data_IF_820294057187
#
_entry.id   IF_820294057187
#
_cell.length_a   1.000
_cell.length_b   1.000
_cell.length_c   1.000
_cell.angle_alpha   90.00
_cell.angle_beta   90.00
_cell.angle_gamma   90.00
#
_symmetry.space_group_name_H-M   'P 1'
#
loop_
_entity.id
_entity.type
_entity.pdbx_description
1 polymer ?
#
# COMPACT_ATOMS: atom_id res chain seq x y z
N UNK A 1 -16.49 -16.25 -21.92
CA UNK A 1 -17.50 -16.48 -21.81
C UNK A 1 -17.65 -15.13 -21.33
N UNK A 2 -18.66 -14.17 -22.02
CA UNK A 2 -18.50 -12.26 -21.28
C UNK A 2 -19.40 -12.62 -19.78
N UNK A 3 -18.72 -12.14 -19.13
CA UNK A 3 -19.47 -11.82 -17.74
C UNK A 3 -19.63 -10.12 -16.96
N UNK A 4 -20.81 -9.75 -17.64
CA UNK A 4 -21.47 -8.40 -17.36
C UNK A 4 -21.35 -8.25 -15.88
N UNK A 5 -20.62 -6.94 -15.58
CA UNK A 5 -20.29 -6.79 -14.47
C UNK A 5 -21.47 -5.62 -13.71
N UNK A 6 -22.32 -5.48 -13.14
CA UNK A 6 -23.53 -5.32 -12.74
C UNK A 6 -22.33 -4.46 -11.14
N UNK A 7 -22.03 -3.16 -11.17
CA UNK A 7 -21.98 -2.50 -9.71
C UNK A 7 -23.37 -2.32 -9.50
N UNK A 8 -24.17 -2.99 -8.41
CA UNK A 8 -25.00 -3.19 -7.47
C UNK A 8 -24.25 -2.00 -6.32
N UNK A 9 -25.10 -0.96 -6.23
CA UNK A 9 -24.70 0.02 -5.36
C UNK A 9 -25.91 -0.29 -4.82
N UNK A 10 -25.53 -1.05 -3.58
CA UNK A 10 -26.93 -0.83 -2.77
C UNK A 10 -26.73 -0.10 -1.52
N UNK A 11 -28.12 0.31 -1.88
CA UNK A 11 -28.40 1.33 -0.70
C UNK A 11 -28.94 1.04 0.19
N UNK A 12 -28.99 0.72 1.66
CA UNK A 12 -29.39 0.30 3.14
C UNK A 12 -29.62 2.18 3.55
N UNK A 13 -31.09 2.06 3.55
CA UNK A 13 -31.51 3.08 4.30
C UNK A 13 -31.53 2.79 5.78
N UNK A 14 -30.31 2.55 6.63
CA UNK A 14 -30.67 2.92 7.95
C UNK A 14 -29.26 3.62 8.80
N UNK A 15 -29.57 4.77 8.49
CA UNK A 15 -28.65 5.49 9.30
C UNK A 15 -27.11 6.22 8.73
N UNK A 16 -27.28 7.69 8.13
CA UNK A 16 -25.68 7.91 8.18
C UNK A 16 -24.37 7.45 7.81
N UNK A 17 -24.57 6.46 6.93
CA UNK A 17 -23.31 5.84 6.61
C UNK A 17 -23.33 5.88 4.86
N UNK A 18 -22.63 6.34 4.00
CA UNK A 18 -22.26 6.51 2.68
C UNK A 18 -21.41 5.21 2.46
N UNK A 19 -21.52 3.98 2.06
CA UNK A 19 -20.41 2.72 2.36
C UNK A 19 -20.67 2.42 1.11
N UNK A 20 -19.24 2.61 0.18
CA UNK A 20 -19.33 1.82 -1.13
C UNK A 20 -18.47 0.50 -0.53
N UNK A 21 -19.17 -0.71 -0.26
CA UNK A 21 -18.61 -1.85 0.01
C UNK A 21 -18.48 -2.51 -1.03
N UNK A 22 -17.07 -3.12 -1.79
CA UNK A 22 -16.77 -3.53 -3.08
C UNK A 22 -16.48 -4.83 -2.22
N UNK A 23 -18.11 -5.76 -2.31
CA UNK A 23 -18.14 -6.81 -2.06
C UNK A 23 -17.72 -8.19 -3.40
N UNK A 24 -16.41 -8.72 -2.95
CA UNK A 24 -15.94 -9.80 -4.01
C UNK A 24 -17.46 -10.70 -3.44
N UNK A 25 -18.43 -11.01 -4.06
CA UNK A 25 -19.50 -12.33 -3.44
C UNK A 25 -18.77 -13.48 -3.42
N UNK A 26 -18.16 -14.26 -2.30
CA UNK A 26 -17.99 -15.48 -2.35
C UNK A 26 -19.52 -16.77 -2.43
N UNK A 27 -18.95 -17.04 -3.08
CA UNK A 27 -20.13 -18.61 -3.78
C UNK A 27 -19.51 -19.24 -2.03
N UNK A 28 -21.11 -19.67 -1.90
CA UNK A 28 -20.99 -20.40 -0.47
C UNK A 28 -20.35 -22.00 -1.14
N UNK A 29 -19.13 -22.58 -0.21
CA UNK A 29 -18.77 -24.04 -0.22
C UNK A 29 -17.52 -23.82 -0.32
N UNK A 30 -16.82 -23.06 0.73
CA UNK A 30 -15.25 -23.82 0.63
C UNK A 30 -14.62 -24.18 2.78
N UNK A 31 -14.54 -24.96 2.69
CA UNK A 31 -14.31 -25.79 4.23
C UNK A 31 -13.06 -24.81 4.28
N UNK A 32 -12.89 -25.11 5.76
CA UNK A 32 -11.93 -24.45 6.84
C UNK A 32 -10.35 -25.04 5.95
N UNK A 33 -8.96 -24.38 5.99
CA UNK A 33 -7.52 -24.94 5.88
C UNK A 33 -7.20 -24.14 4.59
N UNK A 34 -7.95 -23.08 4.55
CA UNK A 34 -7.29 -22.37 2.73
C UNK A 34 -8.04 -20.94 2.71
N UNK A 35 -8.02 -19.95 3.48
CA UNK A 35 -8.61 -19.05 3.62
C UNK A 35 -8.23 -17.97 2.34
N UNK A 36 -9.26 -18.37 1.15
CA UNK A 36 -8.66 -17.06 -0.37
C UNK A 36 -9.22 -16.05 0.66
N UNK A 37 -8.26 -15.11 1.02
CA UNK A 37 -8.48 -13.72 1.45
C UNK A 37 -8.88 -12.61 0.39
N UNK A 38 -10.36 -12.03 0.94
CA UNK A 38 -11.20 -10.66 0.34
C UNK A 38 -11.80 -9.48 1.10
N UNK A 39 -11.58 -8.44 1.18
CA UNK A 39 -10.94 -7.51 -0.14
C UNK A 39 -9.71 -7.04 0.03
N UNK A 40 -9.01 -6.90 -1.12
CA UNK A 40 -8.68 -5.63 -1.65
C UNK A 40 -9.13 -4.39 -1.27
N UNK A 41 -8.27 -3.57 -0.79
CA UNK A 41 -9.27 -1.79 -1.56
C UNK A 41 -10.53 -1.60 -0.61
N UNK A 42 -10.89 -1.05 0.35
CA UNK A 42 -12.15 -0.37 1.17
C UNK A 42 -11.98 1.47 0.89
N UNK A 43 -13.00 1.92 0.47
CA UNK A 43 -13.28 3.00 -0.08
C UNK A 43 -14.94 3.72 0.46
N UNK A 44 -14.71 4.04 1.68
CA UNK A 44 -15.46 5.19 2.27
C UNK A 44 -15.36 6.62 2.61
N UNK A 45 -16.68 7.61 2.37
CA UNK A 45 -16.45 9.11 3.08
C UNK A 45 -16.08 8.96 4.45
N UNK A 46 -15.07 9.67 5.59
CA UNK A 46 -15.36 9.34 6.78
C UNK A 46 -16.74 10.38 7.79
N UNK A 47 -17.31 10.96 7.09
CA UNK A 47 -18.69 11.78 7.50
C UNK A 47 -19.40 12.26 6.43
N UNK A 48 -20.74 12.28 6.21
CA UNK A 48 -21.41 12.84 5.19
C UNK A 48 -21.07 14.36 4.83
N UNK A 49 -20.99 15.27 5.75
CA UNK A 49 -20.15 16.70 5.23
C UNK A 49 -19.10 16.75 5.44
N UNK A 50 -18.04 15.87 5.40
CA UNK A 50 -16.79 15.67 5.27
C UNK A 50 -16.28 15.90 3.79
N UNK A 51 -15.04 16.37 3.44
CA UNK A 51 -13.81 16.79 2.46
C UNK A 51 -13.21 15.44 2.33
N UNK A 52 -13.30 14.55 3.37
CA UNK A 52 -12.72 13.43 3.62
C UNK A 52 -13.06 12.28 2.88
N UNK A 53 -11.79 11.64 2.22
CA UNK A 53 -11.97 10.18 1.56
C UNK A 53 -10.78 9.55 2.32
N UNK A 54 -11.40 8.13 2.30
CA UNK A 54 -10.73 7.27 3.52
C UNK A 54 -10.84 5.91 2.61
N UNK A 55 -9.47 5.82 2.58
CA UNK A 55 -9.32 4.38 1.36
C UNK A 55 -8.16 3.55 2.07
N UNK A 56 -9.00 2.44 2.64
CA UNK A 56 -8.09 1.07 3.55
C UNK A 56 -7.42 0.04 2.19
N UNK A 57 -6.13 0.08 2.11
CA UNK A 57 -5.26 -0.66 1.08
C UNK A 57 -5.43 -2.09 2.43
N UNK A 58 -6.14 -3.17 2.38
CA UNK A 58 -6.01 -4.67 3.20
C UNK A 58 -4.60 -5.63 2.60
N UNK A 59 -4.28 -5.37 1.42
CA UNK A 59 -3.06 -6.23 0.65
C UNK A 59 -3.26 -6.21 -0.79
N UNK A 60 -1.91 -6.15 -1.51
CA UNK A 60 -2.25 -6.16 -2.98
C UNK A 60 -2.27 -7.55 -3.89
N UNK A 61 -2.88 -8.20 -2.95
CA UNK A 61 -3.13 -9.72 -3.90
C UNK A 61 -4.56 -9.87 -4.21
N UNK A 62 -4.38 -8.28 -5.21
CA UNK A 62 -5.99 -8.39 -5.70
C UNK A 62 -6.12 -9.23 -7.22
N UNK A 63 -7.24 -9.74 -7.21
CA UNK A 63 -7.59 -11.04 -8.17
C UNK A 63 -7.90 -10.28 -9.44
N UNK A 64 -7.31 -10.71 -10.66
CA UNK A 64 -7.51 -10.04 -11.91
C UNK A 64 -8.32 -9.04 -12.21
N UNK A 65 -10.13 -9.44 -11.78
CA UNK A 65 -10.94 -9.12 -11.83
C UNK A 65 -11.36 -7.63 -11.29
N UNK A 66 -10.08 -6.81 -10.31
CA UNK A 66 -10.26 -5.71 -9.82
C UNK A 66 -10.00 -4.71 -10.99
N UNK A 67 -11.12 -3.85 -11.15
CA UNK A 67 -10.74 -2.69 -12.28
C UNK A 67 -9.84 -2.06 -12.02
N UNK A 68 -9.04 -2.01 -10.83
CA UNK A 68 -8.29 -0.44 -10.41
C UNK A 68 -9.26 0.19 -9.38
N UNK A 69 -8.40 1.02 -9.55
CA UNK A 69 -8.45 2.49 -8.62
C UNK A 69 -9.33 4.22 -9.06
N UNK A 70 -9.09 3.55 -10.23
CA UNK A 70 -9.25 4.79 -10.96
C UNK A 70 -10.66 5.21 -10.85
N UNK A 71 -11.54 4.64 -10.63
CA UNK A 71 -12.96 4.68 -9.79
C UNK A 71 -13.20 5.64 -8.77
N UNK A 72 -12.54 5.52 -7.42
CA UNK A 72 -12.36 6.02 -6.49
C UNK A 72 -11.74 7.23 -6.70
N UNK A 73 -10.79 7.61 -7.20
CA UNK A 73 -10.27 8.72 -7.53
C UNK A 73 -11.03 9.62 -8.26
N UNK A 74 -11.96 8.88 -9.55
CA UNK A 74 -12.78 9.89 -10.21
C UNK A 74 -13.76 10.30 -9.55
N UNK A 75 -14.41 9.73 -8.47
CA UNK A 75 -15.39 10.33 -7.23
C UNK A 75 -15.02 11.27 -6.63
N UNK A 76 -13.43 10.89 -5.69
CA UNK A 76 -12.83 12.01 -5.44
C UNK A 76 -12.71 12.93 -5.87
N UNK A 77 -12.90 13.53 -7.29
CA UNK A 77 -12.41 14.56 -7.81
C UNK A 77 -13.86 15.30 -8.54
N UNK A 78 -14.55 14.39 -8.93
CA UNK A 78 -16.19 14.52 -8.64
C UNK A 78 -16.90 15.45 -7.74
N UNK A 79 -16.07 14.71 -6.61
CA UNK A 79 -16.95 15.30 -5.33
C UNK A 79 -15.90 16.73 -4.49
N UNK A 80 -15.09 16.67 -5.17
CA UNK A 80 -13.66 17.62 -4.81
C UNK A 80 -13.40 17.61 -3.26
N UNK A 81 -13.19 16.52 -2.75
CA UNK A 81 -13.01 15.84 -1.86
C UNK A 81 -10.92 16.21 -1.43
N UNK A 82 -10.87 16.98 -0.29
CA UNK A 82 -9.73 17.84 -0.18
C UNK A 82 -8.56 17.52 0.63
N UNK A 83 -9.48 15.88 1.31
CA UNK A 83 -8.20 15.40 2.45
C UNK A 83 -8.56 14.05 2.11
N UNK A 84 -7.57 12.80 1.84
CA UNK A 84 -7.23 11.60 1.63
C UNK A 84 -6.74 10.81 2.61
N UNK A 85 -7.26 10.28 3.55
CA UNK A 85 -6.74 9.12 4.59
C UNK A 85 -6.56 7.95 3.82
N UNK A 86 -5.36 7.16 4.00
CA UNK A 86 -4.84 6.40 3.26
C UNK A 86 -4.43 5.78 4.27
N UNK A 87 -5.05 3.83 5.25
CA UNK A 87 -4.77 3.37 5.97
C UNK A 87 -3.76 1.98 5.17
N UNK A 88 -3.05 1.81 5.82
CA UNK A 88 -1.83 1.19 5.36
C UNK A 88 -2.00 -0.54 6.70
N UNK A 89 -2.45 -0.09 7.91
CA UNK A 89 -2.22 -0.64 9.03
C UNK A 89 -2.50 -2.36 8.72
N UNK A 90 -1.68 -3.20 8.74
CA UNK A 90 -1.51 -4.47 8.53
C UNK A 90 -1.92 -4.83 7.26
N UNK A 91 -1.07 -4.10 6.65
CA UNK A 91 -0.83 -4.31 4.89
C UNK A 91 0.38 -5.03 4.89
N UNK A 92 0.06 -6.42 4.53
CA UNK A 92 1.42 -7.32 4.21
C UNK A 92 2.14 -7.04 2.56
N UNK A 93 1.40 -6.15 1.89
CA UNK A 93 1.96 -6.08 0.91
C UNK A 93 1.12 -7.04 -0.20
N UNK A 94 1.96 -7.38 -1.37
CA UNK A 94 1.63 -7.89 -2.71
C UNK A 94 2.10 -7.88 -3.91
N UNK A 95 1.33 -7.85 -4.89
CA UNK A 95 2.17 -7.87 -6.43
C UNK A 95 2.03 -5.96 -6.36
N UNK A 96 3.11 -5.91 -7.46
CA UNK A 96 3.90 -4.37 -7.58
C UNK A 96 2.60 -4.11 -8.02
N UNK A 97 2.01 -4.54 -8.94
CA UNK A 97 0.83 -4.03 -10.59
C UNK A 97 0.03 -3.11 -9.50
N UNK A 98 -0.90 -3.73 -8.55
CA UNK A 98 -1.88 -2.78 -7.58
C UNK A 98 -1.21 -1.39 -7.36
N UNK A 99 0.33 -1.52 -6.10
CA UNK A 99 1.17 -0.55 -5.19
C UNK A 99 1.02 0.62 -6.98
N UNK A 100 1.25 0.11 -8.15
CA UNK A 100 1.90 0.87 -9.12
C UNK A 100 0.55 1.62 -9.85
N UNK A 101 -0.42 1.11 -9.62
CA UNK A 101 -1.80 1.53 -9.99
C UNK A 101 -2.43 2.67 -9.05
N UNK A 102 -1.96 2.13 -8.18
CA UNK A 102 -2.56 3.07 -6.96
C UNK A 102 -1.52 4.36 -6.79
N UNK A 103 -0.10 4.27 -6.87
CA UNK A 103 0.59 5.28 -7.01
C UNK A 103 0.75 6.17 -8.11
N UNK A 104 0.23 5.88 -9.03
CA UNK A 104 -0.02 6.63 -10.17
C UNK A 104 -1.21 7.66 -10.26
N UNK A 105 -2.06 7.80 -9.42
CA UNK A 105 -3.37 8.92 -8.71
C UNK A 105 -2.44 9.99 -7.79
N UNK A 106 -1.57 9.42 -6.92
CA UNK A 106 -0.73 10.15 -5.72
C UNK A 106 0.54 11.39 -6.75
N UNK A 107 1.31 10.92 -7.70
CA UNK A 107 2.06 11.46 -8.55
C UNK A 107 1.84 12.99 -9.61
N UNK A 108 3.11 13.67 -10.05
CA UNK A 108 2.57 14.41 -10.75
C UNK A 108 3.17 14.76 -11.94
N UNK A 109 4.38 13.43 -12.09
CA UNK A 109 5.44 13.26 -13.03
C UNK A 109 5.85 11.87 -13.06
N UNK A 110 6.56 11.59 -13.94
CA UNK A 110 6.87 10.59 -13.82
C UNK A 110 8.00 9.85 -12.88
N UNK A 111 7.66 8.60 -12.11
CA UNK A 111 8.41 8.46 -11.22
C UNK A 111 9.17 6.91 -11.28
N UNK A 112 10.00 6.79 -10.57
CA UNK A 112 10.15 5.24 -10.38
C UNK A 112 10.47 4.61 -9.09
N UNK A 113 9.87 3.20 -9.35
CA UNK A 113 9.42 3.00 -7.68
C UNK A 113 10.71 2.40 -7.13
N UNK A 114 11.73 1.66 -7.46
CA UNK A 114 12.86 1.54 -6.99
C UNK A 114 13.94 1.14 -8.15
N UNK A 115 15.36 0.90 -7.89
CA UNK A 115 16.40 0.97 -8.67
C UNK A 115 17.18 -0.27 -8.20
N UNK A 116 17.63 -0.93 -9.33
CA UNK A 116 18.67 -2.16 -8.85
C UNK A 116 19.70 -1.44 -8.66
N UNK A 117 20.68 -2.16 -7.81
CA UNK A 117 22.16 -1.74 -7.97
C UNK A 117 23.13 -1.92 -8.98
N UNK A 118 23.91 -0.83 -9.23
CA UNK A 118 24.83 -1.00 -10.25
C UNK A 118 25.60 -2.15 -10.55
N UNK A 119 26.08 -2.44 -9.32
CA UNK A 119 27.00 -3.40 -8.59
C UNK A 119 26.34 -4.97 -9.23
N UNK A 120 25.13 -4.75 -9.14
CA UNK A 120 24.77 -6.30 -9.50
C UNK A 120 25.13 -7.07 -10.88
N UNK A 121 25.71 -6.12 -12.03
CA UNK A 121 26.64 -6.54 -12.89
C UNK A 121 27.81 -7.48 -12.54
N UNK A 122 28.83 -6.55 -11.35
CA UNK A 122 29.62 -6.97 -10.74
C UNK A 122 29.73 -8.74 -10.25
N UNK A 123 28.24 -8.96 -9.70
CA UNK A 123 28.22 -10.44 -8.82
C UNK A 123 28.29 -11.14 -9.67
N UNK A 124 29.13 -12.39 -9.92
CA UNK A 124 29.41 -13.01 -11.26
C UNK A 124 28.33 -14.49 -10.66
N UNK A 125 28.72 -14.42 -9.27
CA UNK A 125 27.60 -15.90 -8.91
C UNK A 125 25.96 -15.44 -9.03
N UNK A 126 25.20 -14.01 -9.14
CA UNK A 126 23.90 -14.23 -9.94
C UNK A 126 23.74 -13.31 -11.32
N UNK A 127 24.95 -13.14 -11.94
CA UNK A 127 24.98 -12.40 -13.25
C UNK A 127 25.44 -13.39 -13.82
N UNK A 128 26.11 -14.52 -13.88
CA UNK A 128 26.22 -15.18 -14.90
C UNK A 128 25.10 -16.81 -14.86
N UNK A 129 23.91 -16.14 -13.81
CA UNK A 129 22.74 -17.10 -14.08
C UNK A 129 22.13 -15.99 -15.17
N UNK A 130 22.38 -17.19 -16.36
CA UNK A 130 21.45 -16.10 -17.86
C UNK A 130 19.96 -15.88 -17.44
N UNK A 131 19.19 -16.68 -16.88
CA UNK A 131 17.84 -16.08 -16.85
C UNK A 131 17.90 -14.47 -15.49
N UNK A 132 18.74 -14.78 -15.09
CA UNK A 132 18.97 -13.62 -13.80
C UNK A 132 19.75 -12.47 -14.50
N UNK A 133 20.24 -13.17 -15.67
CA UNK A 133 21.37 -11.78 -16.33
C UNK A 133 20.05 -10.97 -17.09
N UNK A 134 19.32 -11.97 -18.10
CA UNK A 134 17.93 -11.23 -19.37
C UNK A 134 17.03 -10.84 -18.21
N UNK A 135 16.74 -10.94 -17.03
CA UNK A 135 16.19 -10.44 -15.57
C UNK A 135 16.45 -9.01 -16.13
N UNK A 136 17.61 -9.13 -15.41
CA UNK A 136 18.22 -7.52 -15.08
C UNK A 136 18.59 -6.54 -15.97
N UNK A 137 18.81 -7.18 -16.64
CA UNK A 137 18.92 -6.58 -18.59
C UNK A 137 17.28 -5.91 -18.70
N UNK A 138 16.52 -7.04 -18.57
CA UNK A 138 15.08 -6.36 -19.02
C UNK A 138 14.83 -5.66 -17.81
N UNK A 139 15.07 -5.72 -16.43
CA UNK A 139 14.36 -5.05 -15.45
C UNK A 139 15.12 -3.58 -15.30
N UNK A 140 16.78 -2.99 -15.25
CA UNK A 140 17.59 -2.00 -15.81
C UNK A 140 17.21 -1.37 -17.39
N UNK A 141 16.40 -2.32 -17.94
CA UNK A 141 15.84 -1.56 -19.58
C UNK A 141 14.65 -0.99 -19.30
N UNK A 142 13.74 -2.13 -18.83
CA UNK A 142 12.13 -2.10 -18.78
C UNK A 142 11.42 -0.81 -17.93
N UNK A 143 10.77 0.46 -18.57
CA UNK A 143 10.06 1.05 -17.73
C UNK A 143 8.71 0.45 -16.85
N UNK A 144 9.22 -1.06 -16.32
CA UNK A 144 8.22 -1.27 -15.59
C UNK A 144 7.96 -0.74 -13.94
N UNK A 145 9.17 -0.14 -13.56
CA UNK A 145 9.37 1.09 -12.85
C UNK A 145 8.75 2.21 -12.75
N UNK A 146 8.49 2.70 -13.87
CA UNK A 146 8.54 4.22 -14.62
C UNK A 146 6.72 4.76 -14.29
N UNK A 147 6.03 4.94 -13.07
CA UNK A 147 5.06 5.00 -13.28
C UNK A 147 4.81 6.59 -13.73
N UNK A 148 3.95 6.26 -14.82
CA UNK A 148 3.18 7.89 -15.12
C UNK A 148 1.92 8.49 -14.49
N UNK A 149 1.93 9.73 -13.98
CA UNK A 149 0.67 9.86 -13.54
C UNK A 149 -0.58 9.41 -14.21
N UNK A 150 -1.42 9.21 -13.84
CA UNK A 150 -3.34 8.42 -13.70
C UNK A 150 -3.95 10.28 -14.06
N UNK A 151 -4.31 10.15 -14.97
CA UNK A 151 -5.95 11.97 -15.03
C UNK A 151 -6.33 11.97 -13.88
N UNK A 152 -6.49 11.46 -13.26
CA UNK A 152 -7.71 11.06 -11.88
C UNK A 152 -6.62 10.81 -10.50
N UNK A 153 -5.59 12.16 -10.80
CA UNK A 153 -4.54 12.59 -9.68
C UNK A 153 -5.06 13.45 -8.66
N UNK A 154 -4.68 12.92 -7.56
CA UNK A 154 -4.65 13.37 -5.21
C UNK A 154 -4.11 14.90 -5.66
N UNK A 155 -4.45 15.94 -5.29
CA UNK A 155 -3.68 16.40 -4.79
C UNK A 155 -3.94 17.28 -3.63
N UNK A 156 -4.74 17.10 -2.87
CA UNK A 156 -5.14 17.66 -1.38
C UNK A 156 -4.40 17.00 0.22
N UNK A 157 -4.36 17.35 0.71
CA UNK A 157 -4.13 16.80 1.73
C UNK A 157 -3.92 15.58 2.44
N UNK A 158 -2.62 14.86 2.35
CA UNK A 158 -2.87 13.36 3.01
C UNK A 158 -2.65 12.98 4.26
N UNK A 159 -3.07 11.92 4.83
CA UNK A 159 -2.86 10.77 5.69
C UNK A 159 -2.46 9.48 5.62
N UNK A 160 -1.53 9.34 6.04
CA UNK A 160 -1.34 7.89 5.40
C UNK A 160 -0.89 6.89 7.51
N UNK A 161 -2.45 6.24 7.45
CA UNK A 161 -1.80 5.17 8.68
C UNK A 161 -0.95 3.77 8.42
N UNK A 162 -0.34 3.84 9.44
CA UNK A 162 0.74 2.84 9.33
C UNK A 162 0.93 2.17 10.65
N UNK A 163 1.46 0.83 10.30
CA UNK A 163 1.67 -0.03 11.56
C UNK A 163 2.93 -0.82 11.46
N UNK A 164 3.05 -1.54 12.27
CA UNK A 164 4.53 -3.09 12.26
C UNK A 164 3.71 -4.46 10.97
N UNK A 165 2.56 -4.09 10.58
CA UNK A 165 1.97 -4.73 9.93
C UNK A 165 2.22 -3.99 8.41
N UNK A 166 2.45 -3.42 8.68
CA UNK A 166 2.79 -2.31 7.06
C UNK A 166 4.08 -2.70 6.54
N UNK A 167 4.24 -4.09 5.73
CA UNK A 167 4.91 -5.08 4.98
C UNK A 167 5.48 -5.11 3.48
N UNK A 168 6.65 -5.45 3.42
CA UNK A 168 6.71 -5.51 1.81
C UNK A 168 6.68 -4.98 0.75
N UNK A 169 5.75 -4.73 0.26
CA UNK A 169 5.07 -4.01 -0.96
C UNK A 169 4.51 -3.16 -0.35
N UNK A 170 3.60 -3.13 0.68
CA UNK A 170 3.47 -1.95 1.62
C UNK A 170 4.28 -1.49 2.39
N UNK A 171 4.90 -1.22 2.62
CA UNK A 171 6.78 -0.95 3.21
C UNK A 171 7.06 -0.36 1.40
N UNK A 172 6.79 -0.76 0.74
CA UNK A 172 7.58 -0.08 -0.37
C UNK A 172 6.49 1.19 -0.87
N UNK A 173 4.88 1.21 -0.72
CA UNK A 173 3.99 2.25 -0.94
C UNK A 173 4.06 2.85 -0.08
N UNK A 174 4.51 2.63 0.87
CA UNK A 174 4.64 3.68 2.43
C UNK A 174 6.13 4.52 2.49
N UNK A 175 6.71 4.31 1.76
CA UNK A 175 8.27 5.15 2.07
C UNK A 175 8.03 5.97 0.37
N UNK A 176 7.49 5.18 -0.30
CA UNK A 176 7.52 6.12 -1.74
C UNK A 176 6.19 7.08 -1.20
N UNK A 177 5.62 6.63 -1.01
CA UNK A 177 4.45 8.26 -0.41
C UNK A 177 4.88 9.36 0.66
N UNK A 178 5.82 8.90 1.30
CA UNK A 178 6.62 9.68 2.34
C UNK A 178 7.55 10.70 1.54
N UNK A 179 8.07 10.16 0.31
CA UNK A 179 8.72 11.37 -0.26
C UNK A 179 8.00 12.20 -1.02
N UNK A 180 6.47 12.23 -0.92
CA UNK A 180 5.59 13.04 -1.37
C UNK A 180 5.34 14.55 -0.19
N UNK A 181 5.01 15.01 -1.52
CA UNK A 181 4.81 16.77 -0.61
C UNK A 181 2.97 16.69 -0.05
N UNK A 182 2.59 17.12 1.18
CA UNK A 182 1.50 17.57 1.40
C UNK A 182 1.13 15.80 2.26
N UNK A 183 1.87 15.44 3.03
CA UNK A 183 1.76 13.79 3.46
C UNK A 183 2.08 13.70 5.14
N UNK A 184 1.18 13.50 5.66
CA UNK A 184 1.39 13.08 6.71
C UNK A 184 1.06 11.90 7.58
N UNK A 185 2.42 11.26 7.98
CA UNK A 185 2.58 9.69 8.15
C UNK A 185 1.65 10.02 10.12
N UNK A 186 0.99 8.85 10.48
CA UNK A 186 0.20 8.82 11.71
C UNK A 186 0.21 7.01 11.73
N UNK A 187 0.50 6.09 13.20
CA UNK A 187 0.70 5.51 13.80
C UNK A 187 2.13 4.78 14.82
N UNK A 188 2.51 3.82 13.97
CA UNK A 188 3.39 2.72 14.46
C UNK A 188 4.77 2.56 13.32
N UNK A 189 5.95 2.76 13.82
CA UNK A 189 7.25 2.31 12.42
C UNK A 189 6.38 1.01 11.66
N UNK A 190 6.34 0.81 10.03
CA UNK A 190 6.56 0.32 9.52
C UNK A 190 7.01 -1.38 9.72
N UNK A 191 7.08 -2.67 9.37
CA UNK A 191 7.67 -3.71 9.61
C UNK A 191 8.57 -3.97 8.75
N UNK A 192 8.28 -4.09 7.32
CA UNK A 192 9.22 -3.55 6.39
C UNK A 192 10.44 -2.27 6.48
N UNK A 193 11.08 -2.55 5.88
CA UNK A 193 12.23 -1.24 5.54
C UNK A 193 11.80 -0.36 4.72
N UNK A 194 12.44 1.00 5.06
CA UNK A 194 12.50 2.36 4.40
C UNK A 194 12.85 2.32 2.63
N UNK A 195 13.85 1.65 2.81
CA UNK A 195 14.70 1.96 1.83
C UNK A 195 15.13 0.59 0.99
N UNK A 196 15.12 -0.21 1.19
CA UNK A 196 15.86 -1.91 0.57
C UNK A 196 14.75 -2.95 0.78
N UNK A 197 14.97 -3.55 -0.42
CA UNK A 197 13.89 -4.92 -0.31
C UNK A 197 14.86 -6.20 -1.07
N UNK A 198 14.09 -7.06 -1.38
CA UNK A 198 14.87 -7.99 -2.02
C UNK A 198 14.58 -8.70 -3.30
N UNK A 199 14.01 -7.29 -3.87
CA UNK A 199 13.61 -7.92 -5.12
C UNK A 199 12.36 -8.59 -6.21
N UNK A 200 11.72 -9.48 -4.99
CA UNK A 200 11.24 -10.60 -4.69
C UNK A 200 12.13 -11.87 -5.33
N UNK A 201 13.41 -11.59 -4.64
CA UNK A 201 14.14 -12.83 -5.23
C UNK A 201 14.33 -13.46 -4.24
N UNK A 202 13.27 -14.31 -3.67
CA UNK A 202 14.15 -15.32 -2.09
C UNK A 202 14.38 -16.67 -3.10
N UNK A 203 15.80 -17.18 -1.76
CA UNK A 203 15.82 -18.80 -1.91
C UNK A 203 15.51 -19.12 -0.81
N UNK A 204 14.98 -20.53 -0.58
CA UNK A 204 14.80 -21.56 0.25
C UNK A 204 15.77 -22.29 0.27
N UNK A 205 16.66 -22.88 1.45
CA UNK A 205 17.46 -24.08 1.91
C UNK A 205 16.98 -24.64 3.25
N UNK A 206 16.48 -25.94 3.44
CA UNK A 206 15.98 -26.76 4.49
C UNK A 206 17.97 -26.74 5.48
N UNK A 207 18.11 -26.52 6.24
CA UNK A 207 19.44 -26.85 7.02
C UNK A 207 19.45 -28.29 7.26
N UNK A 208 20.88 -28.52 7.56
CA UNK A 208 21.13 -29.89 7.18
C UNK A 208 20.58 -31.37 8.29
N UNK A 209 21.04 -30.36 9.70
CA UNK A 209 20.77 -30.57 10.93
C UNK A 209 19.76 -30.86 11.51
N UNK A 210 19.32 -29.24 11.20
CA UNK A 210 17.70 -28.68 12.37
C UNK A 210 16.56 -29.38 11.65
N UNK A 211 16.90 -29.47 10.34
CA UNK A 211 15.33 -29.26 9.03
C UNK A 211 14.72 -28.15 9.55
N UNK A 212 15.72 -26.91 9.57
CA UNK A 212 14.35 -25.58 9.45
C UNK A 212 15.05 -25.06 8.23
N UNK A 213 13.71 -24.42 7.68
CA UNK A 213 13.36 -23.90 6.13
C UNK A 213 14.38 -22.77 6.77
N UNK A 214 15.43 -21.86 6.28
CA UNK A 214 16.07 -20.76 5.75
C UNK A 214 15.55 -19.98 4.44
N UNK A 215 14.85 -19.06 4.46
CA UNK A 215 14.66 -18.07 4.20
C UNK A 215 15.40 -17.24 3.80
N UNK A 216 16.16 -16.74 2.62
CA UNK A 216 16.72 -15.33 2.20
C UNK A 216 16.74 -14.55 0.77
N UNK A 217 16.79 -13.30 1.13
CA UNK A 217 17.23 -12.17 -0.34
C UNK A 217 18.25 -12.81 -0.93
N UNK A 218 18.12 -12.64 -2.22
CA UNK A 218 19.28 -12.73 -3.17
C UNK A 218 19.72 -11.22 -3.44
N UNK A 219 18.75 -10.71 -3.58
CA UNK A 219 19.02 -9.07 -4.79
C UNK A 219 18.60 -7.99 -3.87
N UNK A 220 19.52 -7.16 -3.36
CA UNK A 220 18.81 -5.93 -2.98
C UNK A 220 18.45 -5.30 -3.77
N UNK A 221 17.50 -4.43 -3.56
CA UNK A 221 16.43 -3.27 -4.22
C UNK A 221 16.48 -2.25 -3.62
N UNK A 222 16.84 -1.07 -4.10
CA UNK A 222 16.60 0.49 -3.70
C UNK A 222 15.58 1.53 -3.82
N UNK A 223 15.13 2.17 -3.08
CA UNK A 223 13.68 3.41 -3.30
C UNK A 223 14.01 4.46 -2.49
N UNK A 224 13.04 5.16 -2.07
CA UNK A 224 13.07 6.12 -1.32
C UNK A 224 14.44 6.80 -1.01
N UNK A 225 14.64 7.09 -0.07
CA UNK A 225 15.89 8.28 0.41
C UNK A 225 16.71 6.81 0.58
N UNK A 226 17.74 6.82 0.23
CA UNK A 226 19.42 5.92 0.46
C UNK A 226 20.14 6.65 0.86
N UNK A 227 20.16 7.48 1.45
CA UNK A 227 20.98 8.44 2.14
C UNK A 227 21.59 7.45 3.43
N UNK A 228 20.94 7.24 3.85
CA UNK A 228 21.47 6.49 5.20
C UNK A 228 20.05 4.95 5.58
N UNK A 229 20.83 3.35 5.60
CA UNK A 229 19.95 2.23 5.51
C UNK A 229 20.62 2.07 6.47
N UNK A 230 20.19 1.95 7.45
CA UNK A 230 20.11 1.60 8.71
C UNK A 230 18.96 0.43 9.29
N UNK A 231 18.18 -0.20 8.21
CA UNK A 231 17.32 -1.23 8.47
C UNK A 231 16.12 -1.21 9.33
N UNK A 232 15.78 0.11 9.44
CA UNK A 232 14.63 0.79 9.73
C UNK A 232 13.34 0.67 8.77
N UNK A 233 12.14 0.69 9.49
CA UNK A 233 10.79 0.63 8.57
C UNK A 233 10.52 2.51 8.51
N UNK A 234 9.50 2.41 7.66
CA UNK A 234 9.28 4.34 7.61
C UNK A 234 8.68 4.62 9.22
N UNK A 235 9.13 5.44 9.40
CA UNK A 235 8.72 6.49 10.35
C UNK A 235 7.32 7.17 10.84
N UNK A 236 6.17 7.18 11.57
CA UNK A 236 5.58 7.86 11.20
C UNK A 236 5.73 9.68 11.66
N UNK A 237 4.92 10.70 10.81
CA UNK A 237 5.26 11.63 11.77
C UNK A 237 4.37 12.36 12.75
N UNK A 238 3.40 11.65 13.49
CA UNK A 238 2.69 11.57 14.30
C UNK A 238 2.91 10.00 15.20
N UNK A 239 3.87 9.75 16.02
CA UNK A 239 3.58 8.51 16.77
C UNK A 239 2.52 8.17 17.36
N UNK A 240 1.67 7.01 17.15
CA UNK A 240 0.57 6.41 18.19
C UNK A 240 0.86 5.26 19.32
N UNK A 241 0.60 5.83 20.19
CA UNK A 241 1.15 4.46 21.71
C UNK A 241 -0.35 4.29 22.52
N UNK A 242 -0.65 2.94 22.41
CA UNK A 242 -1.62 2.61 23.16
C UNK A 242 -1.88 2.25 23.77
N UNK A 243 -2.68 2.68 24.96
CA UNK A 243 -2.54 2.34 26.36
C UNK A 243 -3.70 0.67 26.51
N UNK A 244 -3.47 -0.11 27.36
CA UNK A 244 -4.67 -1.36 27.94
C UNK A 244 -6.17 -1.11 27.25
N UNK A 245 -6.42 0.44 28.39
CA UNK A 245 -7.71 1.14 28.18
C UNK A 245 -7.92 1.25 26.65
N UNK A 246 -7.08 1.98 25.68
CA UNK A 246 -7.72 2.29 24.28
C UNK A 246 -7.74 0.89 23.45
N UNK A 247 -7.06 -0.11 23.60
CA UNK A 247 -7.73 -1.34 23.15
C UNK A 247 -8.76 -1.89 23.83
N UNK A 248 -9.02 -1.93 25.28
CA UNK A 248 -10.61 -2.14 25.87
C UNK A 248 -11.65 -1.48 25.61
N UNK A 249 -11.79 -0.70 25.00
CA UNK A 249 -12.49 0.08 24.03
C UNK A 249 -12.35 0.22 22.94
N UNK A 250 -11.76 -0.61 22.19
CA UNK A 250 -11.51 -0.26 20.58
C UNK A 250 -11.50 1.18 20.29
N UNK A 251 -10.47 1.73 20.64
CA UNK A 251 -10.18 2.94 19.99
C UNK A 251 -9.21 2.75 18.71
N UNK A 252 -9.76 3.93 17.63
CA UNK A 252 -9.06 4.27 16.81
C UNK A 252 -8.13 5.24 16.79
N UNK A 253 -6.82 5.32 17.74
CA UNK A 253 -6.21 6.41 17.98
C UNK A 253 -5.51 7.18 16.85
N UNK A 254 -5.19 6.53 15.97
CA UNK A 254 -4.79 7.06 15.09
C UNK A 254 -5.63 8.19 14.15
N UNK A 255 -7.04 7.32 13.47
CA UNK A 255 -7.97 8.38 13.08
C UNK A 255 -8.47 9.49 14.01
N UNK A 256 -8.31 9.05 15.33
CA UNK A 256 -9.16 10.42 15.74
C UNK A 256 -8.14 11.37 16.31
N UNK A 257 -6.47 11.09 15.87
CA UNK A 257 -5.77 12.31 15.56
C UNK A 257 -6.03 13.00 14.32
N UNK A 258 -6.25 12.06 13.47
CA UNK A 258 -6.02 12.60 11.57
C UNK A 258 -7.30 13.51 11.64
N UNK A 259 -8.55 13.29 12.13
CA UNK A 259 -9.93 13.71 12.68
C UNK A 259 -10.17 14.96 13.54
N UNK A 260 -8.95 15.11 14.28
CA UNK A 260 -8.85 16.23 15.07
C UNK A 260 -7.89 17.05 14.61
N UNK A 261 -6.83 16.63 13.86
CA UNK A 261 -6.02 17.92 13.05
C UNK A 261 -6.78 18.71 11.96
N UNK A 262 -7.44 17.52 11.30
CA UNK A 262 -8.76 18.44 10.30
C UNK A 262 -9.36 19.29 10.82
N UNK A 263 -10.36 18.90 11.99
CA UNK A 263 -10.67 19.93 12.62
C UNK A 263 -10.14 21.16 12.84
N UNK A 264 -9.17 21.20 13.34
CA UNK A 264 -8.46 22.42 14.09
C UNK A 264 -7.77 23.34 12.68
N UNK A 265 -7.48 22.89 11.35
CA UNK A 265 -7.01 23.08 10.48
C UNK A 265 -8.48 24.16 9.46
N UNK A 266 -9.42 23.28 9.68
CA UNK A 266 -10.47 23.72 9.44
C UNK A 266 -11.07 25.20 10.61
N UNK A 267 -10.50 25.05 11.64
CA UNK A 267 -10.79 26.65 12.33
C UNK A 267 -10.09 28.07 11.88
N UNK A 268 -8.54 27.36 11.67
CA UNK A 268 -7.84 28.31 11.60
C UNK A 268 -7.27 28.85 10.04
N UNK A 269 -8.35 28.50 9.01
CA UNK A 269 -8.23 29.50 8.29
C UNK A 269 -9.23 29.98 7.36
#
# INVERSE_FOLDING_TARGET
MYLSSCITASHESSGNRWEIKLEAQQKKGFDSIGVAMLPSAEYRRLTVDSNIAYIKLRHFNIGPEYPGYQDIFADIQKRKLKTLVIDLRGNPGGNLVWLARFYSHMIDSPKYFYRLPEEIKKQKQLYNNQKMRVWVDKMSKSAFELITPHPFTFKGKIYVLIDGGTFSVGSLLAANLKALKNVTFVGEETGGSKNVWTALTLKSLSLPTSQLLLRYGTLPAFFGDITNIDGRGVMPDVPVAYGVDDYLAGKDLELDLVLKDIKMNIKGG
#
